data_IF_613276973715
#
_entry.id   IF_613276973715
#
_cell.length_a   1.000
_cell.length_b   1.000
_cell.length_c   1.000
_cell.angle_alpha   90.00
_cell.angle_beta   90.00
_cell.angle_gamma   90.00
#
_symmetry.space_group_name_H-M   'P 1'
#
loop_
_entity.id
_entity.type
_entity.pdbx_description
1 polymer ?
#
# COMPACT_ATOMS: atom_id res chain seq x y z
N UNK A 1 -13.28 22.09 -10.19
CA UNK A 1 -12.98 21.18 -8.46
C UNK A 1 -12.54 19.69 -9.20
N UNK A 2 -11.72 19.25 -8.14
CA UNK A 2 -11.18 18.32 -8.70
C UNK A 2 -11.96 17.04 -7.83
N UNK A 3 -11.93 15.75 -7.84
CA UNK A 3 -12.94 15.04 -7.41
C UNK A 3 -12.47 14.63 -5.74
N UNK A 4 -11.52 15.18 -5.59
CA UNK A 4 -10.63 14.68 -4.31
C UNK A 4 -10.87 15.94 -3.48
N UNK A 5 -11.42 16.94 -3.89
CA UNK A 5 -10.98 18.34 -3.57
C UNK A 5 -12.28 18.42 -1.65
N UNK A 6 -11.31 18.97 -0.61
CA UNK A 6 -11.51 18.85 0.35
C UNK A 6 -11.28 17.37 1.27
N UNK A 7 -11.53 16.81 0.68
CA UNK A 7 -10.77 15.36 1.22
C UNK A 7 -8.87 15.41 2.04
N UNK A 8 -8.66 14.70 3.10
CA UNK A 8 -7.31 14.14 3.05
C UNK A 8 -7.00 12.84 2.99
N UNK A 9 -5.66 12.69 2.16
CA UNK A 9 -5.09 11.28 2.06
C UNK A 9 -3.93 11.36 2.98
N UNK A 10 -3.99 10.08 3.95
CA UNK A 10 -2.75 9.60 4.10
C UNK A 10 -2.09 8.52 3.06
N UNK A 11 -0.47 8.37 2.85
CA UNK A 11 -0.13 7.39 2.05
C UNK A 11 1.13 6.95 2.80
N UNK A 12 1.26 5.93 3.23
CA UNK A 12 2.51 5.10 3.97
C UNK A 12 3.37 5.02 3.36
N UNK A 13 4.82 5.93 3.01
CA UNK A 13 5.96 5.16 2.31
C UNK A 13 5.85 6.32 1.08
N UNK A 14 5.06 7.11 1.19
CA UNK A 14 5.15 8.11 -0.42
C UNK A 14 5.89 8.94 -0.60
N UNK A 15 7.67 8.37 -0.11
CA UNK A 15 8.60 9.52 -0.76
C UNK A 15 9.05 8.71 -2.20
N UNK A 16 8.57 7.77 -2.62
CA UNK A 16 9.13 7.28 -3.49
C UNK A 16 8.75 6.28 -4.68
N UNK A 17 8.62 5.55 -5.46
CA UNK A 17 8.09 4.77 -6.59
C UNK A 17 6.99 4.75 -6.53
N UNK A 18 5.83 3.83 -6.10
CA UNK A 18 4.72 3.81 -6.37
C UNK A 18 3.91 4.68 -5.15
N UNK A 19 4.44 4.61 -4.00
CA UNK A 19 3.69 5.62 -2.83
C UNK A 19 3.90 7.31 -3.30
N UNK A 20 5.32 7.80 -3.82
CA UNK A 20 4.86 8.85 -4.70
C UNK A 20 4.28 8.57 -5.95
N UNK A 21 4.08 8.54 -6.29
CA UNK A 21 3.24 8.17 -7.62
C UNK A 21 1.57 8.31 -6.98
N UNK A 22 1.53 7.91 -6.47
CA UNK A 22 0.02 7.54 -5.67
C UNK A 22 -0.20 8.85 -5.10
N UNK A 23 1.12 9.42 -3.92
CA UNK A 23 0.81 10.53 -3.41
C UNK A 23 0.25 11.68 -4.28
N UNK A 24 1.03 12.40 -5.70
CA UNK A 24 1.07 13.23 -6.35
C UNK A 24 -0.32 12.83 -7.60
N UNK A 25 -0.90 11.68 -7.76
CA UNK A 25 -2.30 11.39 -8.20
C UNK A 25 -3.48 12.43 -7.50
N UNK A 26 -2.94 11.49 -6.30
CA UNK A 26 -4.16 12.14 -5.44
C UNK A 26 -4.05 13.79 -5.18
N UNK A 27 -3.13 14.33 -5.24
CA UNK A 27 -2.66 15.80 -4.81
C UNK A 27 -3.34 16.21 -6.06
N UNK A 28 -2.97 15.63 -7.38
CA UNK A 28 -4.06 16.75 -8.58
C UNK A 28 -5.28 16.39 -8.72
N UNK A 29 -5.57 15.65 -8.20
CA UNK A 29 -7.02 15.16 -7.66
C UNK A 29 -7.67 16.25 -6.88
N UNK A 30 -6.83 16.90 -5.97
CA UNK A 30 -7.62 18.20 -4.66
C UNK A 30 -7.60 17.17 -3.78
N UNK A 31 -6.86 16.40 -3.27
CA UNK A 31 -6.60 15.92 -2.11
C UNK A 31 -5.53 16.80 -1.54
N UNK A 32 -5.32 16.89 0.07
CA UNK A 32 -4.79 17.37 0.77
C UNK A 32 -3.95 16.07 1.24
N UNK A 33 -2.91 15.96 1.12
CA UNK A 33 -1.57 14.56 1.45
C UNK A 33 -0.16 14.56 2.16
N UNK A 34 -0.57 13.29 3.24
CA UNK A 34 0.49 13.48 3.87
C UNK A 34 0.91 12.42 3.62
N UNK A 35 2.62 12.27 3.39
CA UNK A 35 3.44 10.82 2.80
C UNK A 35 4.34 10.90 4.06
N UNK A 36 4.63 9.55 4.43
CA UNK A 36 5.10 8.69 5.24
C UNK A 36 6.79 8.44 4.94
N UNK A 37 7.88 8.57 5.50
CA UNK A 37 8.75 8.28 5.45
C UNK A 37 9.56 7.67 6.69
N UNK A 38 10.92 6.93 6.48
CA UNK A 38 11.42 6.75 7.86
C UNK A 38 12.35 7.57 8.41
N UNK A 39 13.31 8.72 7.26
CA UNK A 39 14.01 9.45 7.55
C UNK A 39 13.43 11.01 7.99
N UNK A 40 14.07 11.60 8.86
CA UNK A 40 13.81 12.52 9.75
C UNK A 40 13.28 13.78 9.22
N UNK A 41 14.28 13.33 8.18
CA UNK A 41 14.02 14.95 6.96
C UNK A 41 14.15 13.84 5.50
N UNK A 42 13.31 14.04 4.76
CA UNK A 42 12.83 13.75 3.18
C UNK A 42 12.47 14.72 2.68
N UNK A 43 12.26 14.93 1.46
CA UNK A 43 12.10 15.64 0.45
C UNK A 43 10.54 15.27 0.18
N UNK A 44 9.17 15.90 0.79
CA UNK A 44 8.14 15.49 -0.07
C UNK A 44 7.82 15.64 -1.13
N UNK A 45 6.94 14.68 -1.79
CA UNK A 45 6.45 14.90 -3.31
C UNK A 45 5.43 16.37 -3.08
N UNK A 46 5.92 17.36 -4.89
CA UNK A 46 5.63 18.12 -4.53
C UNK A 46 4.35 18.41 -4.15
N UNK A 47 3.57 19.47 -3.12
CA UNK A 47 2.50 19.88 -2.86
C UNK A 47 2.13 18.73 -1.70
N UNK A 48 2.88 17.83 -1.23
CA UNK A 48 2.32 17.02 0.08
C UNK A 48 2.68 17.00 1.70
N UNK A 49 2.69 17.32 2.29
CA UNK A 49 2.89 16.95 3.87
C UNK A 49 4.06 16.08 4.32
N UNK A 50 5.47 15.69 4.79
CA UNK A 50 5.71 14.75 5.39
C UNK A 50 5.77 14.86 7.24
N UNK A 51 5.80 13.39 7.10
CA UNK A 51 6.05 13.00 8.40
C UNK A 51 7.01 12.10 8.45
N UNK A 52 7.37 12.08 9.46
CA UNK A 52 8.85 10.71 9.84
C UNK A 52 8.26 9.64 10.47
N UNK A 53 8.42 8.28 10.29
CA UNK A 53 8.02 7.44 11.03
C UNK A 53 8.63 6.25 10.67
N UNK A 54 9.47 5.15 11.12
CA UNK A 54 9.42 4.15 11.36
C UNK A 54 8.45 2.74 12.00
N UNK A 55 8.22 2.50 10.76
CA UNK A 55 7.06 1.39 11.42
C UNK A 55 7.21 -0.20 11.84
N UNK A 56 8.74 -0.15 11.79
CA UNK A 56 9.25 -1.15 12.52
C UNK A 56 8.87 -1.20 14.21
N UNK A 57 8.93 0.12 14.55
CA UNK A 57 8.80 0.33 15.83
C UNK A 57 7.14 0.46 16.12
N UNK A 58 6.69 -0.49 17.08
CA UNK A 58 5.41 -0.74 17.42
C UNK A 58 4.84 0.80 18.47
N UNK A 59 5.37 1.13 19.23
CA UNK A 59 5.28 2.06 19.76
C UNK A 59 5.17 3.29 19.27
N UNK A 60 6.13 3.33 18.48
CA UNK A 60 6.14 5.22 17.71
C UNK A 60 4.75 4.95 16.46
N UNK A 61 4.86 3.44 15.88
CA UNK A 61 3.27 3.24 14.86
C UNK A 61 2.03 3.79 15.80
N UNK A 62 2.29 2.99 17.13
CA UNK A 62 0.79 3.83 17.87
C UNK A 62 0.49 4.43 18.42
N UNK A 63 1.05 5.26 18.56
CA UNK A 63 1.40 6.87 18.49
C UNK A 63 1.15 7.40 17.58
N UNK A 64 1.63 7.79 16.12
CA UNK A 64 1.48 7.75 14.90
C UNK A 64 -0.15 7.71 14.33
N UNK A 65 -0.27 6.83 14.89
CA UNK A 65 -1.90 6.06 14.88
C UNK A 65 -3.15 7.14 15.00
N UNK A 66 -2.49 7.26 16.74
CA UNK A 66 -3.41 8.19 17.72
C UNK A 66 -3.42 9.55 16.94
N UNK A 67 -2.05 10.09 16.71
CA UNK A 67 -2.20 11.66 15.99
C UNK A 67 -3.09 11.73 14.80
N UNK A 68 -2.68 11.08 13.72
CA UNK A 68 -3.17 10.77 12.34
C UNK A 68 -4.74 10.80 12.99
N UNK A 69 -5.75 10.22 13.87
CA UNK A 69 -6.75 9.44 14.32
C UNK A 69 -7.32 11.12 14.67
N UNK A 70 -6.55 12.15 15.11
CA UNK A 70 -6.89 13.36 15.63
C UNK A 70 -7.39 14.54 13.79
N UNK A 71 -6.31 13.93 12.87
CA UNK A 71 -6.58 14.76 11.62
C UNK A 71 -7.66 13.98 10.93
N UNK A 72 -8.25 12.60 11.11
CA UNK A 72 -9.24 12.57 10.67
C UNK A 72 -9.23 11.99 9.32
N UNK A 73 -7.98 11.60 8.37
CA UNK A 73 -7.99 11.29 6.94
C UNK A 73 -8.81 10.75 6.51
N UNK A 74 -9.55 11.12 5.08
CA UNK A 74 -10.79 10.56 4.12
C UNK A 74 -10.07 9.16 3.77
N UNK A 75 -9.32 9.38 3.03
CA UNK A 75 -8.65 8.02 2.40
C UNK A 75 -6.70 7.58 3.44
N UNK A 76 -7.02 6.64 3.12
CA UNK A 76 -5.75 5.63 4.27
C UNK A 76 -5.01 4.95 3.31
N UNK A 77 -3.76 4.97 2.10
CA UNK A 77 -3.19 4.35 1.56
C UNK A 77 -1.90 3.60 2.71
N UNK A 78 -2.09 2.33 2.79
CA UNK A 78 -1.27 1.49 3.64
C UNK A 78 0.04 0.95 2.08
N UNK A 79 1.33 2.15 1.44
CA UNK A 79 2.01 1.70 0.73
C UNK A 79 3.32 0.99 1.15
N UNK A 80 3.73 1.77 2.78
CA UNK A 80 5.01 1.30 3.31
C UNK A 80 5.10 -0.23 3.48
N UNK A 81 5.94 -0.79 2.89
CA UNK A 81 6.58 -1.91 3.01
C UNK A 81 8.04 -2.69 2.82
N UNK A 82 8.44 -3.52 3.32
CA UNK A 82 9.93 -4.47 3.14
C UNK A 82 9.34 -5.74 2.82
N UNK A 83 10.66 -6.12 2.25
CA UNK A 83 11.03 -7.52 1.31
C UNK A 83 11.79 -8.08 2.08
N UNK A 84 11.67 -9.46 2.10
CA UNK A 84 13.32 -10.31 2.40
C UNK A 84 13.16 -11.50 1.31
N UNK A 85 14.20 -11.47 0.30
CA UNK A 85 14.27 -13.08 -0.07
C UNK A 85 15.02 -14.05 0.36
N UNK A 86 14.55 -15.15 0.24
CA UNK A 86 15.54 -16.34 1.22
C UNK A 86 14.62 -17.24 0.72
N UNK A 87 15.15 -18.34 1.12
CA UNK A 87 14.88 -20.10 1.55
C UNK A 87 13.95 -20.35 2.67
N UNK A 88 12.68 -20.75 2.83
CA UNK A 88 11.87 -21.07 4.57
C UNK A 88 12.90 -21.44 5.23
N UNK A 89 13.63 -21.98 5.13
CA UNK A 89 14.54 -22.77 6.04
C UNK A 89 15.77 -21.16 6.81
N UNK A 90 15.64 -20.87 5.80
CA UNK A 90 16.71 -19.81 6.58
C UNK A 90 16.29 -18.31 6.59
N UNK A 91 14.68 -18.51 7.13
CA UNK A 91 14.36 -16.50 7.54
C UNK A 91 14.16 -16.77 9.03
N UNK A 92 15.01 -16.11 9.29
CA UNK A 92 15.45 -15.64 10.88
C UNK A 92 13.92 -15.28 11.66
N UNK A 93 13.87 -15.41 13.04
CA UNK A 93 12.01 -14.90 13.16
C UNK A 93 12.19 -13.60 13.35
N UNK A 94 13.70 -12.93 14.13
CA UNK A 94 13.81 -11.67 13.43
C UNK A 94 13.11 -10.28 12.55
N UNK A 95 13.91 -11.14 11.24
CA UNK A 95 13.34 -10.73 9.96
C UNK A 95 11.83 -10.93 9.68
N UNK A 96 11.20 -12.19 9.82
CA UNK A 96 9.57 -12.40 9.95
C UNK A 96 9.00 -11.71 11.06
N UNK A 97 9.38 -11.33 12.10
CA UNK A 97 8.67 -10.46 12.84
C UNK A 97 8.46 -9.06 12.30
N UNK A 98 9.88 -8.64 11.62
CA UNK A 98 9.91 -7.05 11.32
C UNK A 98 9.40 -7.13 10.04
N UNK A 99 8.73 -7.90 9.67
CA UNK A 99 8.12 -8.04 7.92
C UNK A 99 6.99 -7.85 8.46
N UNK A 100 6.35 -8.75 9.33
CA UNK A 100 5.05 -8.64 9.82
C UNK A 100 4.83 -7.26 10.28
N UNK A 101 5.51 -6.65 11.40
CA UNK A 101 5.49 -5.41 12.05
C UNK A 101 5.09 -4.39 10.84
N UNK A 102 5.68 -3.81 10.28
CA UNK A 102 5.81 -3.31 9.01
C UNK A 102 4.72 -2.91 8.14
N UNK A 103 4.66 -4.70 7.45
CA UNK A 103 3.62 -5.15 5.85
C UNK A 103 2.17 -5.33 6.75
N UNK A 104 2.08 -5.47 7.84
CA UNK A 104 0.77 -6.12 8.29
C UNK A 104 0.22 -5.22 9.67
N UNK A 105 1.81 -5.36 10.52
CA UNK A 105 0.24 -4.81 11.76
C UNK A 105 0.32 -3.08 11.69
N UNK A 106 1.43 -2.39 11.09
CA UNK A 106 1.30 -1.20 10.59
C UNK A 106 0.17 -0.56 10.11
N UNK A 107 -0.19 -1.77 8.67
CA UNK A 107 -1.75 -1.07 8.18
C UNK A 107 -3.22 -1.49 9.25
N UNK A 108 -3.20 -1.94 9.99
CA UNK A 108 -3.41 -3.02 11.38
C UNK A 108 -3.67 -1.52 12.15
N UNK A 109 -2.85 -0.88 12.81
CA UNK A 109 -2.79 -0.17 13.60
C UNK A 109 -3.70 1.47 13.12
N UNK A 110 -3.05 1.23 11.79
CA UNK A 110 -3.22 2.88 11.10
C UNK A 110 -4.85 2.37 11.17
N UNK A 111 -5.33 1.30 10.16
CA UNK A 111 -6.95 0.81 9.99
C UNK A 111 -7.74 1.27 11.35
N UNK A 112 -7.26 0.96 12.35
CA UNK A 112 -7.70 0.39 13.50
C UNK A 112 -8.50 1.83 13.92
N UNK A 113 -7.39 2.58 13.97
CA UNK A 113 -7.30 4.31 14.93
C UNK A 113 -8.57 5.14 13.51
N UNK A 114 -8.39 5.26 11.95
CA UNK A 114 -8.54 5.89 10.99
C UNK A 114 -10.29 5.76 11.03
N UNK A 115 -10.52 4.33 10.69
CA UNK A 115 -11.91 3.87 10.28
C UNK A 115 -12.74 4.39 11.27
N UNK A 116 -12.97 4.44 12.22
CA UNK A 116 -13.82 4.90 13.31
C UNK A 116 -14.52 6.44 13.09
N UNK A 117 -13.96 7.17 12.62
CA UNK A 117 -13.97 8.64 12.04
C UNK A 117 -14.21 8.45 10.76
N UNK A 118 -14.30 7.25 10.17
CA UNK A 118 -14.69 7.37 8.45
C UNK A 118 -15.83 6.71 8.76
N UNK A 119 -15.95 6.22 9.25
CA UNK A 119 -17.69 5.47 9.63
C UNK A 119 -18.81 6.66 10.27
N UNK A 120 -18.25 7.24 11.13
CA UNK A 120 -19.17 8.20 11.89
C UNK A 120 -19.52 9.42 10.69
N UNK A 121 -18.28 9.63 9.61
CA UNK A 121 -18.93 10.59 8.35
C UNK A 121 -19.51 9.74 7.03
N UNK A 122 -19.86 8.51 7.21
CA UNK A 122 -20.32 7.79 6.34
C UNK A 122 -19.39 7.59 5.13
N UNK A 123 -18.23 7.97 4.92
CA UNK A 123 -17.16 7.76 3.58
C UNK A 123 -16.25 7.62 4.39
N UNK A 124 -15.16 6.35 3.66
CA UNK A 124 -13.55 6.27 3.70
C UNK A 124 -13.34 5.78 2.73
N UNK A 125 -12.23 5.51 2.58
CA UNK A 125 -11.08 4.65 1.28
C UNK A 125 -10.15 4.23 2.37
N UNK A 126 -9.82 2.56 2.17
CA UNK A 126 -8.48 2.36 2.81
C UNK A 126 -7.97 1.34 1.77
N UNK A 127 -7.05 1.81 1.19
CA UNK A 127 -6.35 0.83 -0.22
C UNK A 127 -5.03 0.09 0.78
N UNK A 128 -5.12 -0.90 0.56
CA UNK A 128 -3.72 -2.07 1.17
C UNK A 128 -2.47 -1.99 -0.42
N UNK A 129 -1.56 -1.54 -0.17
CA UNK A 129 -0.99 -1.90 -0.99
C UNK A 129 -0.40 -3.72 -0.89
N UNK A 130 -0.56 -4.36 -1.57
CA UNK A 130 -0.39 -6.14 -1.41
C UNK A 130 0.97 -6.44 -2.41
N UNK A 131 0.45 -7.48 -3.34
CA UNK A 131 1.38 -7.99 -3.99
C UNK A 131 0.33 -9.30 -4.85
N UNK A 132 1.14 -9.37 -6.21
CA UNK A 132 0.78 -10.51 -6.87
C UNK A 132 0.94 -11.86 -6.05
N UNK A 133 1.85 -11.70 -4.87
CA UNK A 133 2.65 -12.64 -3.72
C UNK A 133 1.64 -13.03 -2.66
N UNK A 134 0.57 -12.02 -2.83
CA UNK A 134 -0.69 -12.79 -2.21
C UNK A 134 -1.81 -13.13 -2.79
N UNK A 135 -1.47 -13.40 -4.06
CA UNK A 135 -2.39 -14.32 -4.80
C UNK A 135 -1.88 -15.50 -5.24
N UNK A 136 -0.74 -15.65 -5.32
CA UNK A 136 0.11 -16.91 -5.35
C UNK A 136 1.26 -16.72 -4.49
N UNK A 137 2.09 -18.14 -4.44
CA UNK A 137 3.05 -17.87 -3.58
C UNK A 137 4.44 -18.62 -4.86
N UNK A 138 5.59 -18.25 -4.70
CA UNK A 138 6.52 -18.95 -5.01
C UNK A 138 7.93 -19.19 -4.15
N UNK A 139 8.71 -20.04 -4.42
CA UNK A 139 9.83 -20.47 -4.05
C UNK A 139 10.87 -18.92 -3.52
N UNK A 140 11.41 -19.24 -2.14
CA UNK A 140 11.77 -17.64 -1.66
C UNK A 140 11.58 -16.30 -1.59
N UNK A 141 9.71 -16.55 -1.21
CA UNK A 141 9.12 -15.25 -0.68
C UNK A 141 8.21 -16.21 0.33
N UNK A 142 8.51 -17.10 1.04
CA UNK A 142 7.30 -17.67 2.56
C UNK A 142 7.23 -16.39 3.21
N UNK A 143 8.08 -16.06 3.67
CA UNK A 143 8.07 -14.21 4.55
C UNK A 143 7.52 -12.99 3.95
N UNK A 144 7.67 -12.90 2.44
CA UNK A 144 6.80 -11.98 2.32
C UNK A 144 5.45 -12.20 1.78
N UNK A 145 5.49 -13.23 1.37
CA UNK A 145 4.23 -13.92 0.51
C UNK A 145 3.36 -13.85 1.94
N UNK A 146 3.84 -14.48 2.77
CA UNK A 146 2.86 -14.59 4.33
C UNK A 146 2.02 -13.32 4.76
N UNK A 147 3.56 -12.27 5.04
CA UNK A 147 2.88 -11.05 5.56
C UNK A 147 1.45 -10.55 4.01
N UNK A 148 2.00 -11.02 3.02
CA UNK A 148 0.95 -10.00 1.99
C UNK A 148 -0.85 -11.16 1.92
N UNK A 149 0.00 -11.62 2.01
CA UNK A 149 -1.51 -12.87 2.62
C UNK A 149 -2.56 -12.51 3.82
N UNK A 150 -1.52 -11.91 5.00
CA UNK A 150 -2.26 -11.79 6.07
C UNK A 150 -2.52 -10.29 5.99
N UNK A 151 -2.46 -9.31 4.64
CA UNK A 151 -2.53 -8.17 4.97
C UNK A 151 -3.65 -8.56 3.91
N UNK A 152 -3.89 -9.21 3.02
CA UNK A 152 -5.55 -9.80 2.03
C UNK A 152 -6.28 -9.87 2.76
N UNK A 153 -6.17 -11.32 3.67
CA UNK A 153 -7.33 -11.43 4.72
C UNK A 153 -7.56 -10.64 5.77
N UNK A 154 -6.92 -9.82 6.46
CA UNK A 154 -7.39 -8.53 7.20
C UNK A 154 -8.33 -7.70 6.26
N UNK A 155 -8.00 -7.02 5.25
CA UNK A 155 -8.49 -6.32 4.17
C UNK A 155 -9.81 -6.82 3.87
N UNK A 156 -9.94 -7.87 3.68
CA UNK A 156 -11.19 -8.67 3.16
C UNK A 156 -12.18 -8.73 4.66
N UNK A 157 -12.18 -8.97 5.39
CA UNK A 157 -12.71 -8.70 6.92
C UNK A 157 -13.12 -7.69 7.10
N UNK A 158 -11.90 -6.90 7.12
CA UNK A 158 -12.75 -5.21 7.78
C UNK A 158 -13.18 -5.24 6.72
N UNK A 159 -13.63 -5.17 5.81
CA UNK A 159 -14.00 -4.58 4.35
C UNK A 159 -16.01 -5.27 4.71
N UNK A 160 -16.46 -6.07 5.31
CA UNK A 160 -17.20 -6.95 5.59
C UNK A 160 -17.58 -6.27 6.64
N UNK A 161 -16.64 -5.68 7.40
CA UNK A 161 -17.66 -5.04 8.72
C UNK A 161 -17.82 -3.80 8.56
N UNK A 162 -17.13 -2.73 7.53
CA UNK A 162 -17.57 -1.69 7.25
C UNK A 162 -18.34 -1.33 6.13
N UNK A 163 -18.43 -1.90 5.75
CA UNK A 163 -19.15 -1.67 4.20
C UNK A 163 -20.06 -0.91 4.27
N UNK A 164 -21.33 -1.00 5.27
CA UNK A 164 -22.53 -0.29 5.28
C UNK A 164 -22.34 1.11 5.68
N UNK A 165 -21.25 1.19 6.25
CA UNK A 165 -20.93 2.59 6.87
C UNK A 165 -20.58 3.46 5.71
N UNK A 166 -20.17 3.04 4.67
CA UNK A 166 -19.87 3.89 3.46
C UNK A 166 -17.96 3.60 3.80
N UNK A 167 -17.49 2.90 4.21
CA UNK A 167 -15.73 2.81 4.14
C UNK A 167 -15.64 1.54 3.05
N UNK A 168 -14.93 1.63 1.82
CA UNK A 168 -14.30 0.86 1.16
C UNK A 168 -13.37 -0.01 1.46
N UNK A 169 -12.84 -1.09 1.11
CA UNK A 169 -11.35 -1.23 1.80
C UNK A 169 -10.97 -2.18 1.07
N UNK A 170 -9.70 -2.28 0.29
CA UNK A 170 -9.31 -3.09 -0.96
C UNK A 170 -8.07 -3.15 -0.79
N UNK A 171 -7.46 -4.43 -1.49
CA UNK A 171 -6.05 -4.51 -1.69
C UNK A 171 -5.86 -4.29 -3.48
N UNK A 172 -4.49 -3.62 -3.15
CA UNK A 172 -4.36 -3.02 -5.17
C UNK A 172 -2.89 -4.12 -4.81
N UNK A 173 -2.76 -5.57 -5.90
CA UNK A 173 -1.89 -6.38 -5.80
C UNK A 173 -1.20 -5.91 -7.36
N UNK A 174 0.22 -5.49 -6.96
CA UNK A 174 1.19 -4.88 -8.07
C UNK A 174 2.00 -6.08 -8.68
N UNK A 175 2.23 -6.69 -9.86
CA UNK A 175 3.16 -7.31 -10.13
C UNK A 175 4.75 -6.63 -10.13
N UNK A 176 5.52 -7.02 -11.30
CA UNK A 176 6.83 -6.41 -11.33
C UNK A 176 6.55 -4.48 -11.64
N UNK A 177 7.48 -3.68 -10.99
CA UNK A 177 6.88 -2.18 -10.99
C UNK A 177 7.92 -1.63 -11.30
N UNK A 178 8.83 -0.98 -12.49
CA UNK A 178 9.89 -0.39 -12.26
C UNK A 178 9.80 0.88 -11.23
N UNK A 179 11.13 0.47 -10.38
CA UNK A 179 11.17 1.18 -9.24
C UNK A 179 12.14 0.79 -8.26
N UNK A 180 13.24 1.86 -8.19
CA UNK A 180 14.53 1.50 -7.38
C UNK A 180 14.72 0.87 -6.60
N UNK A 181 13.23 -0.01 -6.44
CA UNK A 181 13.89 -0.93 -5.15
C UNK A 181 14.13 -2.23 -6.09
N UNK A 182 12.96 -2.14 -6.76
CA UNK A 182 13.55 -3.51 -8.09
C UNK A 182 14.72 -3.06 -8.95
N UNK A 183 15.21 -2.47 -9.22
CA UNK A 183 16.33 -1.97 -9.71
C UNK A 183 17.30 -2.21 -8.85
N UNK A 184 17.51 -1.92 -7.39
CA UNK A 184 18.23 -1.87 -6.71
C UNK A 184 19.04 -3.51 -6.25
N UNK A 185 18.01 -4.57 -6.20
CA UNK A 185 17.96 -5.89 -6.20
C UNK A 185 18.33 -7.04 -6.65
N UNK A 186 17.82 -6.50 -8.59
CA UNK A 186 17.64 -7.59 -9.47
C UNK A 186 18.87 -6.60 -10.51
N UNK A 187 19.70 -7.85 -11.16
CA UNK A 187 20.42 -6.92 -12.39
C UNK A 187 19.78 -7.14 -12.95
N UNK A 188 20.32 -6.38 -14.60
CA UNK A 188 19.78 -6.17 -15.74
C UNK A 188 19.06 -7.72 -16.26
N UNK A 189 19.93 -8.61 -16.53
CA UNK A 189 19.63 -9.75 -16.92
C UNK A 189 18.28 -10.66 -16.15
N UNK A 190 18.48 -10.42 -14.44
CA UNK A 190 17.46 -10.73 -13.97
C UNK A 190 16.42 -9.96 -14.00
N UNK A 191 15.94 -8.73 -14.04
CA UNK A 191 14.87 -7.65 -14.68
C UNK A 191 14.31 -8.33 -16.27
N UNK A 192 15.08 -8.69 -17.16
CA UNK A 192 14.73 -9.35 -18.49
C UNK A 192 14.15 -10.55 -18.24
N UNK A 193 14.74 -11.09 -17.86
CA UNK A 193 14.29 -12.77 -16.74
C UNK A 193 12.71 -12.58 -16.08
N UNK A 194 12.20 -11.84 -15.57
CA UNK A 194 11.01 -11.36 -14.88
C UNK A 194 9.73 -11.01 -16.12
N UNK A 195 10.46 -9.83 -17.24
CA UNK A 195 10.05 -9.37 -17.95
C UNK A 195 9.16 -10.01 -18.73
N UNK A 196 10.17 -11.06 -19.22
CA UNK A 196 9.89 -12.27 -20.05
C UNK A 196 8.86 -13.60 -19.42
N UNK A 197 8.93 -13.54 -18.38
CA UNK A 197 7.04 -14.26 -17.56
C UNK A 197 5.94 -13.32 -17.72
N UNK A 198 6.09 -11.94 -17.77
CA UNK A 198 4.94 -11.21 -18.09
C UNK A 198 4.14 -10.99 -19.37
N UNK A 199 3.13 -11.36 -19.69
CA UNK A 199 2.40 -11.22 -20.69
C UNK A 199 2.28 -10.18 -21.72
N UNK A 200 2.38 -8.97 -20.87
CA UNK A 200 2.70 -7.53 -21.49
C UNK A 200 4.02 -7.31 -21.85
N UNK A 201 5.05 -8.39 -21.54
CA UNK A 201 6.32 -7.78 -22.13
C UNK A 201 7.06 -6.78 -21.46
N UNK A 202 6.96 -6.26 -20.21
CA UNK A 202 7.84 -5.34 -19.97
C UNK A 202 7.20 -5.26 -18.62
N UNK A 203 7.48 -3.92 -17.42
CA UNK A 203 7.58 -3.70 -16.52
C UNK A 203 6.43 -2.69 -16.13
N UNK A 204 5.55 -2.98 -15.17
CA UNK A 204 4.22 -1.49 -15.33
C UNK A 204 5.60 -0.33 -15.02
N UNK A 205 4.66 1.05 -15.15
CA UNK A 205 5.07 2.02 -14.26
C UNK A 205 4.09 2.66 -12.84
N UNK A 206 5.40 3.32 -12.23
CA UNK A 206 4.47 3.45 -10.40
C UNK A 206 3.11 4.15 -10.83
N UNK A 207 3.12 5.01 -12.20
CA UNK A 207 1.74 5.79 -12.77
C UNK A 207 0.99 4.93 -13.27
N UNK A 208 1.09 4.05 -13.64
CA UNK A 208 0.12 2.94 -13.90
C UNK A 208 -1.32 2.32 -12.96
N UNK A 209 0.21 1.97 -11.98
CA UNK A 209 -0.63 1.75 -10.28
C UNK A 209 -1.42 3.10 -9.72
N UNK A 210 -0.46 4.55 -9.63
CA UNK A 210 -1.48 5.24 -9.36
C UNK A 210 -2.29 5.39 -10.05
N UNK A 211 -2.56 5.17 -11.03
CA UNK A 211 -3.91 5.61 -11.41
C UNK A 211 -4.78 4.92 -10.97
N UNK A 212 -4.99 3.37 -10.84
CA UNK A 212 -5.93 2.70 -9.88
C UNK A 212 -6.10 2.79 -8.82
N UNK A 213 -5.38 3.02 -8.25
CA UNK A 213 -5.25 3.43 -6.89
C UNK A 213 -5.77 4.54 -6.49
N UNK A 214 -5.44 5.66 -7.32
CA UNK A 214 -6.53 6.92 -6.91
C UNK A 214 -7.97 6.98 -7.66
N UNK A 215 -8.47 6.28 -8.44
CA UNK A 215 -9.42 6.00 -8.73
C UNK A 215 -10.60 4.62 -7.61
N UNK A 216 -9.60 3.76 -7.20
CA UNK A 216 -10.08 3.27 -6.06
C UNK A 216 -10.96 3.93 -4.84
N UNK A 217 -9.59 5.22 -4.97
CA UNK A 217 -9.63 6.07 -3.66
C UNK A 217 -10.61 7.36 -4.14
N UNK A 218 -11.37 7.14 -5.24
CA UNK A 218 -12.01 8.37 -4.98
C UNK A 218 -13.85 8.17 -5.34
N UNK A 219 -14.89 9.20 -5.51
CA UNK A 219 -16.02 8.96 -5.12
C UNK A 219 -16.54 7.98 -6.12
N UNK A 220 -15.98 7.56 -7.48
CA UNK A 220 -16.55 7.06 -8.61
C UNK A 220 -16.63 5.37 -8.38
N UNK A 221 -15.51 4.86 -7.34
CA UNK A 221 -15.74 3.63 -6.51
C UNK A 221 -16.66 3.57 -5.86
N UNK A 222 -17.59 2.97 -6.00
CA UNK A 222 -19.20 2.94 -5.07
C UNK A 222 -19.30 1.68 -5.07
N UNK A 223 -18.95 0.33 -4.98
CA UNK A 223 -19.42 -0.69 -5.23
C UNK A 223 -18.22 -2.05 -5.19
N UNK A 224 -16.88 -1.53 -5.37
CA UNK A 224 -15.99 -2.53 -5.14
C UNK A 224 -15.18 -2.38 -3.64
N UNK A 225 -15.34 -3.54 -2.85
CA UNK A 225 -14.91 -3.68 -1.56
C UNK A 225 -14.25 -4.61 -1.30
N UNK A 226 -13.61 -5.14 -0.72
CA UNK A 226 -12.98 -6.65 0.30
C UNK A 226 -12.15 -7.09 -1.18
N UNK A 227 -11.90 -6.53 -1.78
CA UNK A 227 -11.39 -6.94 -3.50
C UNK A 227 -9.55 -7.23 -3.25
N UNK A 228 -9.13 -8.14 -3.51
CA UNK A 228 -7.73 -8.49 -4.09
C UNK A 228 -7.52 -8.00 -5.55
N UNK A 229 -6.71 -6.79 -5.90
CA UNK A 229 -7.02 -6.43 -7.08
C UNK A 229 -5.59 -6.39 -7.79
N UNK A 230 -5.34 -7.33 -8.87
CA UNK A 230 -3.79 -7.83 -9.38
C UNK A 230 -4.18 -6.19 -10.75
N UNK A 231 -2.50 -5.95 -10.58
CA UNK A 231 -2.34 -4.84 -11.52
C UNK A 231 -0.62 -5.52 -12.01
N UNK A 232 -0.87 -6.25 -12.76
CA UNK A 232 0.04 -7.47 -12.98
C UNK A 232 1.08 -7.84 -14.42
N UNK A 233 -0.06 -7.33 -15.71
CA UNK A 233 0.08 -7.46 -16.97
C UNK A 233 -0.03 -8.60 -17.33
N UNK A 234 -0.78 -9.22 -16.88
CA UNK A 234 -1.32 -10.61 -17.05
C UNK A 234 -0.78 -11.76 -16.32
N UNK A 235 0.07 -11.47 -15.49
CA UNK A 235 1.22 -12.55 -14.86
C UNK A 235 0.56 -13.61 -13.99
N UNK A 236 -0.39 -13.50 -13.12
CA UNK A 236 -1.14 -14.21 -12.30
C UNK A 236 -2.05 -14.98 -13.09
N UNK A 237 -2.50 -14.66 -14.32
CA UNK A 237 -3.28 -15.90 -15.19
C UNK A 237 -2.68 -16.51 -16.10
N UNK A 238 -1.31 -16.59 -16.07
CA UNK A 238 -0.62 -17.74 -16.77
C UNK A 238 -0.35 -18.89 -16.10
#
# INVERSE_FOLDING_TARGET
MGALDGRLALVTGGTRGIGEAVALRLFNMGARVIVTGRQSQAAAPAGCEYRAIDFDDLQATSNFALTMAAEAPDILINNAGINRLGPASDISLADYERLHRVNVLAPIALSRALVPAMRARGWGRVINIASIWSLRAISGRAAYASSKFGLDGFSAALAAEVAADGVLVNCVSPGFVDTELLRRVNTPEQIAALVAQVPMRRLAQASEIAAFVAWLASPENTYISGQNLPIDGGYTRT
#
